data_IF_867268633881
#
_entry.id   IF_867268633881
#
_cell.length_a   1.000
_cell.length_b   1.000
_cell.length_c   1.000
_cell.angle_alpha   90.00
_cell.angle_beta   90.00
_cell.angle_gamma   90.00
#
_symmetry.space_group_name_H-M   'P 1'
#
loop_
_entity.id
_entity.type
_entity.pdbx_description
1 polymer ?
#
# COMPACT_ATOMS: atom_id res chain seq x y z
N UNK A 1 20.15 29.58 -1.83
CA UNK A 1 20.25 28.09 -2.58
C UNK A 1 18.86 27.46 -3.06
N UNK A 2 18.18 27.44 -3.66
CA UNK A 2 17.39 26.34 -3.86
C UNK A 2 17.82 24.83 -3.38
N UNK A 3 17.34 23.91 -2.72
CA UNK A 3 17.39 22.80 -2.70
C UNK A 3 17.50 21.75 -4.02
N UNK A 4 18.62 21.04 -4.15
CA UNK A 4 18.29 20.28 -5.46
C UNK A 4 17.92 19.04 -5.42
N UNK A 5 17.36 18.93 -4.27
CA UNK A 5 16.51 17.45 -3.88
C UNK A 5 15.31 17.68 -4.71
N UNK A 6 14.33 18.77 -4.41
CA UNK A 6 12.86 18.76 -4.70
C UNK A 6 12.78 18.80 -6.64
N UNK A 7 12.60 17.78 -7.20
CA UNK A 7 11.80 17.83 -8.18
C UNK A 7 10.43 17.92 -8.71
N UNK A 8 9.31 17.68 -7.56
CA UNK A 8 8.19 17.63 -7.67
C UNK A 8 7.91 18.63 -6.77
N UNK A 9 6.99 19.81 -6.70
CA UNK A 9 6.42 20.50 -5.42
C UNK A 9 5.76 19.44 -4.68
N UNK A 10 4.36 19.45 -5.34
CA UNK A 10 3.01 18.68 -5.15
C UNK A 10 3.15 16.87 -4.33
N UNK A 11 4.68 16.91 -4.08
CA UNK A 11 4.86 15.42 -3.46
C UNK A 11 6.15 15.45 -2.48
N UNK A 12 5.91 14.67 -1.55
CA UNK A 12 6.36 14.23 -0.29
C UNK A 12 7.91 14.12 -0.22
N UNK A 13 9.08 14.95 -0.03
CA UNK A 13 10.35 14.83 -0.11
C UNK A 13 10.99 13.26 0.69
N UNK A 14 9.80 12.56 1.04
CA UNK A 14 9.87 10.74 0.85
C UNK A 14 10.22 10.36 -0.18
N UNK A 15 9.57 10.69 -1.08
CA UNK A 15 8.98 10.25 -2.20
C UNK A 15 9.86 10.36 -3.90
N UNK A 16 10.51 12.16 -3.46
CA UNK A 16 10.65 12.24 -4.90
C UNK A 16 12.17 11.62 -5.11
N UNK A 17 12.58 11.09 -4.77
CA UNK A 17 13.78 9.92 -5.39
C UNK A 17 13.01 8.93 -6.33
N UNK A 18 11.87 8.12 -5.47
CA UNK A 18 11.52 6.99 -6.71
C UNK A 18 10.87 7.72 -7.56
N UNK A 19 10.40 8.78 -7.77
CA UNK A 19 9.66 9.94 -8.94
C UNK A 19 10.54 10.07 -9.79
N UNK A 20 11.70 10.36 -9.19
CA UNK A 20 12.71 11.22 -10.45
C UNK A 20 13.40 9.51 -11.05
N UNK A 21 13.53 8.42 -10.06
CA UNK A 21 13.80 7.06 -11.06
C UNK A 21 12.61 6.63 -12.12
N UNK A 22 11.46 6.85 -11.47
CA UNK A 22 10.05 6.79 -12.71
C UNK A 22 10.42 7.93 -14.01
N UNK A 23 11.10 9.18 -13.75
CA UNK A 23 11.25 10.15 -14.73
C UNK A 23 11.88 9.32 -15.67
N UNK A 24 13.00 8.84 -14.75
CA UNK A 24 14.40 9.24 -15.83
C UNK A 24 14.68 7.99 -16.82
N UNK A 25 13.44 6.87 -16.00
CA UNK A 25 13.49 5.31 -16.80
C UNK A 25 14.82 4.59 -17.29
N UNK A 26 15.97 5.13 -16.15
CA UNK A 26 17.10 4.11 -16.23
C UNK A 26 17.08 2.96 -15.84
N UNK A 27 16.36 2.73 -14.68
CA UNK A 27 16.00 1.31 -13.92
C UNK A 27 14.86 0.58 -14.26
N UNK A 28 14.89 -0.66 -13.88
CA UNK A 28 13.58 -1.70 -14.41
C UNK A 28 12.73 -1.26 -13.64
N UNK A 29 11.57 -1.66 -13.70
CA UNK A 29 10.29 -1.42 -12.79
C UNK A 29 10.48 -2.37 -11.86
N UNK A 30 10.85 -3.67 -11.74
CA UNK A 30 11.57 -3.99 -9.94
C UNK A 30 12.20 -3.18 -9.49
N UNK A 31 13.49 -2.63 -9.70
CA UNK A 31 14.14 -1.84 -9.42
C UNK A 31 13.41 -0.33 -8.18
N UNK A 32 12.46 0.30 -9.69
CA UNK A 32 11.83 1.50 -9.29
C UNK A 32 10.84 0.67 -8.26
N UNK A 33 10.12 -0.24 -8.66
CA UNK A 33 8.95 -0.82 -7.58
C UNK A 33 9.69 -0.66 -5.73
N UNK A 34 11.01 -1.43 -5.83
CA UNK A 34 11.53 -1.49 -4.63
C UNK A 34 11.80 -0.14 -4.25
N UNK A 35 12.53 0.73 -4.57
CA UNK A 35 12.77 2.14 -4.18
C UNK A 35 11.25 2.71 -3.45
N UNK A 36 10.34 2.67 -4.17
CA UNK A 36 8.81 2.82 -3.79
C UNK A 36 8.24 2.49 -2.72
N UNK A 37 8.69 0.75 -2.46
CA UNK A 37 8.37 0.50 -1.49
C UNK A 37 9.05 0.83 -0.50
N UNK A 38 10.51 0.53 -0.31
CA UNK A 38 11.53 0.96 0.34
C UNK A 38 10.99 2.47 1.40
N UNK A 39 10.01 3.51 0.55
CA UNK A 39 9.68 4.68 1.02
C UNK A 39 8.25 4.53 1.72
N UNK A 40 7.86 3.66 1.42
CA UNK A 40 5.89 3.40 1.49
C UNK A 40 6.12 3.25 2.92
N UNK A 41 7.47 1.92 3.23
CA UNK A 41 7.49 0.97 4.31
C UNK A 41 7.67 2.38 5.33
N UNK A 42 8.61 3.04 5.26
CA UNK A 42 9.38 4.24 5.94
C UNK A 42 7.87 5.07 6.34
N UNK A 43 7.28 5.71 5.18
CA UNK A 43 5.55 6.36 6.11
C UNK A 43 4.88 5.26 6.67
N UNK A 44 4.48 4.06 6.08
CA UNK A 44 3.64 3.41 6.71
C UNK A 44 4.29 3.12 8.26
N UNK A 45 5.26 2.80 8.36
CA UNK A 45 6.20 3.00 10.00
C UNK A 45 6.00 4.12 10.73
N UNK A 46 5.76 5.28 9.94
CA UNK A 46 6.20 6.66 10.70
C UNK A 46 4.52 7.16 11.28
N UNK A 47 3.84 6.10 10.40
CA UNK A 47 2.32 6.63 11.13
C UNK A 47 2.01 5.57 12.06
N UNK A 48 2.91 4.83 13.09
CA UNK A 48 2.53 4.09 14.33
C UNK A 48 1.45 2.86 14.06
N UNK A 49 1.41 1.97 14.97
CA UNK A 49 0.26 0.75 15.09
C UNK A 49 -1.26 1.16 15.39
N UNK A 50 -1.27 2.67 15.48
CA UNK A 50 -2.88 2.68 15.14
C UNK A 50 -4.10 1.84 14.35
N UNK A 51 -3.68 1.97 13.01
CA UNK A 51 -4.23 1.67 11.51
C UNK A 51 -4.53 0.00 12.15
N UNK A 52 -3.70 -0.94 12.74
CA UNK A 52 -3.25 -2.05 12.93
C UNK A 52 -4.22 -2.15 14.35
N UNK A 53 -4.50 -1.18 15.13
CA UNK A 53 -5.41 -1.47 16.26
C UNK A 53 -7.23 -1.29 15.66
N UNK A 54 -6.96 -0.08 14.69
CA UNK A 54 -8.20 0.08 14.26
C UNK A 54 -9.11 -0.93 13.55
N UNK A 55 -7.60 -0.99 12.43
CA UNK A 55 -8.32 -2.25 11.54
C UNK A 55 -9.03 -3.78 12.05
N UNK A 56 -8.43 -3.85 13.55
CA UNK A 56 -8.66 -5.11 14.07
C UNK A 56 -9.51 -5.07 14.97
N UNK A 57 -10.23 -3.71 15.78
CA UNK A 57 -11.64 -3.66 16.61
C UNK A 57 -12.47 -3.45 15.47
N UNK A 58 -12.38 -2.94 14.31
CA UNK A 58 -13.42 -2.33 13.23
C UNK A 58 -13.67 -4.11 12.57
N UNK A 59 -13.22 -4.67 12.51
CA UNK A 59 -13.22 -6.43 12.16
C UNK A 59 -14.25 -7.43 13.23
N UNK A 60 -13.54 -6.95 14.37
CA UNK A 60 -14.48 -7.45 15.42
C UNK A 60 -15.86 -7.28 15.39
N UNK A 61 -15.65 -5.55 15.28
CA UNK A 61 -17.34 -5.34 15.25
C UNK A 61 -18.26 -6.20 14.08
N UNK A 62 -17.37 -6.11 12.71
CA UNK A 62 -18.04 -6.67 11.61
C UNK A 62 -18.28 -8.01 11.64
N UNK A 63 -17.25 -8.68 11.83
CA UNK A 63 -17.44 -9.86 12.71
C UNK A 63 -18.59 -10.74 13.38
N UNK A 64 -18.55 -9.81 14.57
CA UNK A 64 -19.81 -9.99 15.25
C UNK A 64 -21.28 -9.96 15.11
N UNK A 65 -21.39 -8.77 13.93
CA UNK A 65 -22.33 -8.29 13.23
C UNK A 65 -22.80 -9.51 12.22
N UNK A 66 -22.08 -10.36 12.08
CA UNK A 66 -22.58 -11.31 10.18
C UNK A 66 -22.44 -12.45 10.92
N UNK A 67 -21.81 -12.79 12.57
CA UNK A 67 -22.54 -13.40 12.93
C UNK A 67 -23.94 -14.01 13.94
N UNK A 68 -23.79 -12.59 14.16
CA UNK A 68 -25.46 -12.56 15.04
C UNK A 68 -26.59 -12.51 14.13
N UNK A 69 -26.42 -12.21 12.65
CA UNK A 69 -27.94 -12.46 12.19
C UNK A 69 -27.25 -13.38 10.77
N UNK A 70 -28.17 -13.99 10.18
CA UNK A 70 -28.41 -14.81 8.64
C UNK A 70 -27.55 -14.11 7.70
N UNK A 71 -28.48 -12.65 7.81
CA UNK A 71 -28.04 -11.75 6.83
C UNK A 71 -27.63 -10.01 7.25
N UNK A 72 -27.21 -9.23 6.77
CA UNK A 72 -27.03 -8.17 7.44
C UNK A 72 -28.41 -7.27 6.03
N UNK A 73 -29.03 -6.63 6.66
CA UNK A 73 -29.93 -5.46 5.90
C UNK A 73 -29.49 -3.86 5.76
N UNK A 74 -29.78 -3.45 5.07
CA UNK A 74 -29.66 -1.90 4.41
C UNK A 74 -29.54 -0.94 6.11
N UNK A 75 -30.07 -1.29 7.03
CA UNK A 75 -29.93 -0.59 8.26
C UNK A 75 -28.62 -0.81 8.85
N UNK A 76 -28.68 -2.28 9.26
CA UNK A 76 -27.27 -2.93 9.98
C UNK A 76 -26.37 -2.27 8.87
N UNK A 77 -25.49 -2.26 8.10
CA UNK A 77 -24.57 -1.42 7.40
C UNK A 77 -24.75 -0.03 7.73
N UNK A 78 -25.54 0.80 7.73
CA UNK A 78 -25.76 1.91 8.25
C UNK A 78 -25.18 2.43 9.77
N UNK A 79 -25.62 1.56 11.12
CA UNK A 79 -24.98 0.68 12.38
C UNK A 79 -23.58 0.92 12.19
N UNK A 80 -23.17 -0.15 11.42
CA UNK A 80 -21.90 -0.55 11.22
C UNK A 80 -21.19 0.67 10.72
N UNK A 81 -21.16 1.69 10.30
CA UNK A 81 -20.48 2.61 9.87
C UNK A 81 -20.70 3.53 10.80
N UNK A 82 -22.08 3.79 11.80
CA UNK A 82 -21.46 4.97 12.30
C UNK A 82 -20.65 4.10 14.05
N UNK A 83 -20.71 3.03 14.04
CA UNK A 83 -19.67 2.03 14.97
C UNK A 83 -18.55 2.31 14.26
N UNK A 84 -17.79 2.02 13.49
CA UNK A 84 -16.60 2.53 12.89
C UNK A 84 -16.11 3.79 12.86
N UNK A 85 -17.58 5.15 12.92
CA UNK A 85 -16.78 6.50 13.52
C UNK A 85 -16.75 6.84 14.64
N UNK A 86 -18.20 6.36 15.26
CA UNK A 86 -17.52 6.33 17.23
C UNK A 86 -16.07 5.44 18.02
N UNK A 87 -15.68 4.19 17.06
CA UNK A 87 -14.49 4.05 17.32
C UNK A 87 -13.03 4.75 17.15
N UNK A 88 -12.91 5.49 16.24
CA UNK A 88 -12.17 6.13 15.38
C UNK A 88 -12.16 7.89 16.27
N UNK A 89 -13.63 8.34 16.63
CA UNK A 89 -13.07 9.12 17.37
C UNK A 89 -13.03 9.04 18.76
N UNK A 90 -13.47 8.08 19.18
CA UNK A 90 -12.96 7.51 20.27
C UNK A 90 -11.25 7.77 20.52
N UNK A 91 -10.78 6.75 19.82
CA UNK A 91 -9.13 7.05 19.75
C UNK A 91 -8.26 7.90 19.43
N UNK A 92 -7.03 7.74 20.30
CA UNK A 92 -6.34 8.91 20.22
C UNK A 92 -5.43 8.59 19.02
N UNK A 93 -4.98 10.08 18.24
CA UNK A 93 -4.29 9.45 16.86
C UNK A 93 -4.36 10.87 16.17
N UNK A 94 -3.17 11.13 14.89
CA UNK A 94 -3.60 12.19 13.80
C UNK A 94 -4.37 12.17 13.01
N UNK A 95 -5.58 13.20 12.78
CA UNK A 95 -6.81 12.96 12.41
C UNK A 95 -6.71 12.51 10.96
N UNK A 96 -5.86 13.03 10.09
CA UNK A 96 -5.61 12.68 8.71
C UNK A 96 -5.85 10.96 8.98
N UNK A 97 -4.78 10.44 9.39
CA UNK A 97 -4.17 9.01 9.66
C UNK A 97 -6.21 8.23 10.13
N UNK A 98 -6.47 8.58 10.98
CA UNK A 98 -7.78 8.04 11.45
C UNK A 98 -8.83 8.32 10.55
N UNK A 99 -9.06 8.99 9.58
CA UNK A 99 -9.76 9.56 8.23
C UNK A 99 -9.29 8.31 6.84
N UNK A 100 -7.86 7.87 6.81
CA UNK A 100 -7.66 7.03 6.12
C UNK A 100 -8.22 5.98 6.20
N UNK A 101 -8.19 4.85 7.38
CA UNK A 101 -8.24 4.03 8.14
C UNK A 101 -10.36 4.27 8.28
N UNK A 102 -10.43 4.82 8.47
CA UNK A 102 -11.99 4.91 8.19
C UNK A 102 -12.72 4.69 7.00
N UNK A 103 -11.84 5.03 6.02
CA UNK A 103 -12.52 5.13 4.75
C UNK A 103 -12.37 3.56 4.40
N UNK A 104 -11.03 3.06 4.40
CA UNK A 104 -10.52 1.86 3.93
C UNK A 104 -11.28 1.03 4.91
N UNK A 105 -11.98 1.50 5.58
CA UNK A 105 -13.31 -0.20 6.56
C UNK A 105 -14.19 0.58 5.70
N UNK A 106 -14.79 1.81 5.99
CA UNK A 106 -16.31 1.68 5.31
C UNK A 106 -16.27 1.68 3.01
N UNK A 107 -15.18 1.69 3.09
CA UNK A 107 -15.22 1.09 1.79
C UNK A 107 -14.84 -0.75 1.36
N UNK A 108 -14.72 -0.94 2.91
CA UNK A 108 -14.96 -3.08 3.31
C UNK A 108 -16.37 -2.76 3.38
N UNK A 109 -17.10 -2.10 3.78
CA UNK A 109 -18.36 -2.22 4.24
C UNK A 109 -19.18 -2.44 2.65
N UNK A 110 -19.03 -1.36 2.50
CA UNK A 110 -19.67 -1.46 1.15
C UNK A 110 -19.31 -2.62 -0.03
N UNK A 111 -18.29 -3.10 0.02
CA UNK A 111 -18.16 -3.83 -1.03
C UNK A 111 -19.01 -5.43 -0.05
N UNK A 112 -18.97 -5.73 1.07
CA UNK A 112 -20.47 -6.58 1.62
C UNK A 112 -21.92 -6.34 1.33
N UNK A 113 -21.95 -4.90 1.61
CA UNK A 113 -23.38 -4.53 1.21
C UNK A 113 -23.63 -4.91 -0.25
N UNK A 114 -22.61 -4.77 -1.10
CA UNK A 114 -23.39 -4.88 -2.79
C UNK A 114 -22.47 -6.40 -3.51
N UNK A 115 -22.02 -7.39 -2.31
CA UNK A 115 -22.14 -8.57 -2.72
C UNK A 115 -20.81 -8.77 -3.07
N UNK A 116 -19.47 -7.54 -3.52
CA UNK A 116 -18.55 -7.79 -4.01
C UNK A 116 -17.64 -8.69 -3.38
N UNK A 117 -16.54 -9.63 -3.82
CA UNK A 117 -15.43 -10.69 -3.41
C UNK A 117 -14.62 -10.06 -2.29
N UNK A 118 -15.08 -10.07 -1.30
CA UNK A 118 -14.13 -9.70 -0.74
C UNK A 118 -14.07 -11.31 0.94
N UNK A 119 -13.14 -10.83 1.29
CA UNK A 119 -12.22 -12.09 1.70
C UNK A 119 -12.72 -12.14 3.12
N UNK A 120 -13.48 -12.33 3.45
CA UNK A 120 -14.57 -12.86 5.05
C UNK A 120 -13.88 -13.25 5.85
N UNK A 121 -13.10 -14.22 5.84
CA UNK A 121 -12.08 -15.21 6.88
C UNK A 121 -11.43 -14.35 7.61
N UNK A 122 -10.58 -12.99 6.60
CA UNK A 122 -10.08 -11.74 7.72
C UNK A 122 -10.26 -10.66 7.69
N UNK A 123 -11.30 -10.17 7.83
CA UNK A 123 -11.99 -8.68 7.34
C UNK A 123 -10.60 -7.58 7.93
N UNK A 124 -10.00 -8.20 8.89
CA UNK A 124 -8.60 -6.96 9.65
C UNK A 124 -7.73 -7.07 8.65
N UNK A 125 -7.50 -7.47 7.90
CA UNK A 125 -6.00 -7.89 6.97
C UNK A 125 -6.78 -7.01 5.73
N UNK A 126 -7.76 -7.38 5.40
CA UNK A 126 -8.53 -6.78 3.97
C UNK A 126 -8.97 -4.75 4.22
N UNK A 127 -9.04 -4.70 5.27
CA UNK A 127 -9.06 -3.09 5.39
C UNK A 127 -7.86 -2.66 5.88
N UNK A 128 -6.88 -3.49 6.61
CA UNK A 128 -5.53 -2.87 6.91
C UNK A 128 -5.01 -2.85 5.38
N UNK A 129 -4.80 -4.28 4.26
CA UNK A 129 -4.69 -3.99 3.04
C UNK A 129 -4.96 -2.44 2.03
N UNK A 130 -6.09 -1.96 2.37
CA UNK A 130 -7.06 -0.62 1.81
C UNK A 130 -6.27 0.41 2.60
N UNK A 131 -6.10 0.02 3.73
CA UNK A 131 -5.68 1.51 4.39
C UNK A 131 -4.19 1.63 3.80
N UNK A 132 -3.37 1.14 3.40
CA UNK A 132 -1.80 0.65 3.22
C UNK A 132 -1.95 0.93 1.47
N UNK A 133 -2.79 0.97 0.96
CA UNK A 133 -3.16 1.09 -0.47
C UNK A 133 -3.65 2.68 -0.14
N UNK A 134 -4.44 3.67 0.17
CA UNK A 134 -5.04 4.25 0.32
C UNK A 134 -3.53 5.30 0.79
N UNK A 135 -2.77 4.98 1.55
CA UNK A 135 -1.81 5.62 1.99
C UNK A 135 -0.61 5.60 0.75
N UNK A 136 -0.62 4.56 -0.31
CA UNK A 136 0.46 4.73 -1.62
C UNK A 136 -0.43 5.60 -2.67
N UNK A 137 -1.54 5.50 -2.94
CA UNK A 137 -2.42 6.29 -4.14
C UNK A 137 -2.71 8.03 -3.30
N UNK A 138 -2.60 8.06 -2.18
CA UNK A 138 -2.83 9.61 -1.90
C UNK A 138 -1.47 10.27 -1.78
N UNK A 139 -0.45 9.42 -1.19
CA UNK A 139 1.16 10.07 -0.83
C UNK A 139 2.03 10.01 -2.07
N UNK A 140 1.36 8.85 -2.96
CA UNK A 140 2.07 9.02 -4.38
C UNK A 140 2.01 8.99 -5.62
N UNK A 141 1.09 8.15 -5.94
CA UNK A 141 0.09 7.87 -7.14
C UNK A 141 -0.62 8.94 -7.84
N UNK A 142 -1.44 9.32 -6.88
CA UNK A 142 -2.17 11.01 -6.78
C UNK A 142 -1.44 12.05 -7.45
N UNK A 143 -0.70 12.44 -6.15
CA UNK A 143 0.17 13.31 -6.66
C UNK A 143 1.56 13.74 -7.47
N UNK A 144 1.64 11.98 -8.17
CA UNK A 144 2.61 12.55 -9.53
C UNK A 144 1.11 12.91 -10.36
N UNK A 145 0.20 12.46 -10.62
CA UNK A 145 -0.87 12.97 -11.81
C UNK A 145 -1.40 14.33 -11.88
N UNK A 146 -1.43 15.07 -10.93
CA UNK A 146 -1.69 15.94 -10.53
C UNK A 146 -0.40 17.02 -11.25
N UNK A 147 0.48 16.76 -11.86
CA UNK A 147 2.05 17.41 -12.30
C UNK A 147 1.74 17.84 -13.78
N UNK A 148 1.47 18.93 -14.57
CA UNK A 148 1.49 18.97 -16.00
C UNK A 148 2.54 18.60 -16.46
N UNK A 149 4.15 18.92 -15.58
CA UNK A 149 5.31 19.33 -16.58
C UNK A 149 6.22 18.05 -15.24
N UNK A 150 6.41 16.65 -16.29
CA UNK A 150 7.17 15.83 -15.20
C UNK A 150 9.06 15.87 -15.30
N UNK A 151 9.52 15.70 -14.31
CA UNK A 151 10.94 15.74 -14.17
C UNK A 151 11.94 15.24 -15.71
N UNK A 152 12.57 15.75 -16.01
CA UNK A 152 13.61 15.21 -17.36
C UNK A 152 12.40 15.29 -18.67
N UNK A 153 11.59 16.28 -18.48
CA UNK A 153 10.91 16.19 -19.95
C UNK A 153 10.03 14.79 -19.93
N UNK A 154 9.86 14.23 -18.96
CA UNK A 154 9.40 13.03 -19.60
C UNK A 154 7.94 13.32 -20.07
N UNK A 155 6.98 12.61 -21.04
CA UNK A 155 5.56 12.59 -21.43
C UNK A 155 4.37 11.95 -20.69
N UNK A 156 3.34 12.28 -19.91
CA UNK A 156 2.68 11.88 -18.84
C UNK A 156 2.19 10.37 -19.28
N UNK A 157 1.86 9.77 -20.29
CA UNK A 157 1.69 8.89 -20.93
C UNK A 157 2.95 7.57 -20.42
N UNK A 158 4.20 7.96 -20.60
CA UNK A 158 5.15 7.48 -20.76
C UNK A 158 5.41 6.91 -19.05
N UNK A 159 5.52 8.16 -18.44
CA UNK A 159 5.60 8.08 -16.50
C UNK A 159 4.68 7.48 -16.32
N UNK A 160 2.79 7.80 -16.31
CA UNK A 160 1.64 6.57 -16.23
C UNK A 160 1.81 5.24 -16.39
N UNK A 161 2.44 4.53 -17.47
CA UNK A 161 2.52 3.18 -18.05
C UNK A 161 3.93 2.68 -17.21
N UNK A 162 5.15 3.68 -16.72
CA UNK A 162 6.13 3.00 -15.00
C UNK A 162 5.32 3.30 -13.90
N UNK A 163 4.11 3.85 -13.90
CA UNK A 163 3.18 3.47 -12.16
C UNK A 163 2.93 2.37 -12.83
N UNK A 164 2.38 2.03 -13.60
CA UNK A 164 1.54 1.04 -13.75
C UNK A 164 2.33 -0.34 -13.98
N UNK A 165 3.52 -0.56 -14.51
CA UNK A 165 4.12 -1.93 -14.48
C UNK A 165 4.60 -1.54 -12.66
N UNK A 166 4.92 -1.02 -12.05
CA UNK A 166 5.43 -1.19 -10.57
C UNK A 166 4.36 -1.70 -10.08
N UNK A 167 2.71 -1.47 -10.32
CA UNK A 167 1.55 -1.59 -9.48
C UNK A 167 1.63 -3.23 -9.07
N UNK A 168 1.58 -3.61 -9.96
CA UNK A 168 1.44 -5.85 -9.53
C UNK A 168 2.75 -5.73 -7.76
N UNK A 169 3.70 -5.24 -8.23
CA UNK A 169 5.03 -5.47 -7.02
C UNK A 169 4.54 -4.72 -6.12
N UNK A 170 3.75 -3.52 -6.18
CA UNK A 170 3.49 -2.72 -4.84
C UNK A 170 2.31 -3.81 -4.35
N UNK A 171 0.79 -3.81 -5.12
CA UNK A 171 0.17 -4.85 -4.34
C UNK A 171 0.58 -5.85 -3.40
N UNK A 172 1.59 -6.78 -4.31
CA UNK A 172 2.11 -7.87 -4.16
C UNK A 172 2.87 -7.65 -2.34
N UNK A 173 3.32 -6.79 -2.28
CA UNK A 173 3.95 -6.20 -1.29
C UNK A 173 3.15 -5.68 0.02
N UNK A 174 2.28 -4.55 -0.16
CA UNK A 174 1.04 -4.60 0.81
C UNK A 174 0.24 -5.36 1.24
N UNK A 175 -0.17 -6.77 0.47
CA UNK A 175 -0.55 -7.75 0.83
C UNK A 175 -0.20 -8.66 1.80
N UNK A 176 0.84 -8.46 1.67
CA UNK A 176 1.95 -8.86 2.68
C UNK A 176 2.26 -8.21 3.70
N UNK A 177 2.06 -7.23 4.04
CA UNK A 177 2.71 -6.27 5.03
C UNK A 177 1.01 -6.07 6.11
N UNK A 178 0.24 -6.52 5.13
CA UNK A 178 -1.30 -6.11 5.92
C UNK A 178 -1.39 -7.49 7.24
N UNK A 179 -1.41 -8.58 6.18
CA UNK A 179 -0.80 -10.31 6.94
C UNK A 179 0.09 -9.82 7.91
N UNK A 180 1.12 -9.96 7.42
CA UNK A 180 2.34 -9.87 8.66
C UNK A 180 1.94 -8.79 9.98
N UNK A 181 1.21 -7.68 10.01
CA UNK A 181 1.37 -6.37 10.89
C UNK A 181 -0.48 -6.89 11.92
N UNK A 182 -0.83 -7.49 11.15
CA UNK A 182 -2.32 -8.27 11.62
C UNK A 182 -1.28 -9.14 12.52
N UNK A 183 -0.77 -10.42 11.79
CA UNK A 183 -0.38 -11.23 12.10
C UNK A 183 0.52 -10.64 13.85
N UNK A 184 1.51 -9.75 13.42
CA UNK A 184 2.43 -9.09 14.69
C UNK A 184 1.77 -8.08 15.66
N UNK A 185 0.29 -7.96 15.46
CA UNK A 185 0.08 -6.69 16.21
C UNK A 185 0.50 -5.31 16.08
N UNK A 186 1.26 -5.57 14.63
CA UNK A 186 2.44 -4.00 14.94
C UNK A 186 2.53 -4.01 13.18
N UNK A 187 2.78 -2.83 12.73
CA UNK A 187 3.61 -2.33 11.49
C UNK A 187 5.13 -2.23 11.55
N UNK A 188 5.57 -2.20 12.71
CA UNK A 188 6.95 -1.55 13.11
C UNK A 188 7.98 -2.76 12.55
N UNK A 189 7.17 -4.42 12.49
CA UNK A 189 8.44 -5.20 11.80
C UNK A 189 7.90 -5.76 10.24
N UNK A 190 7.16 -4.62 9.85
CA UNK A 190 7.50 -4.58 8.13
C UNK A 190 8.87 -5.43 7.16
N UNK A 191 8.60 -6.24 6.33
CA UNK A 191 10.08 -6.66 5.68
C UNK A 191 10.24 -6.59 4.02
N UNK A 192 10.66 -5.76 3.46
CA UNK A 192 10.58 -5.37 2.18
C UNK A 192 10.77 -7.00 1.58
N UNK A 193 9.62 -7.35 0.78
CA UNK A 193 9.80 -8.55 -0.36
C UNK A 193 11.20 -8.77 -0.67
N UNK A 194 11.78 -10.05 -0.57
CA UNK A 194 13.14 -10.23 -1.11
C UNK A 194 13.26 -10.41 -2.08
N UNK A 195 14.38 -9.97 -2.89
CA UNK A 195 14.94 -10.03 -4.16
C UNK A 195 14.42 -11.10 -4.74
N UNK A 196 13.51 -11.26 -6.05
CA UNK A 196 13.89 -12.43 -7.08
C UNK A 196 15.33 -12.36 -7.47
N UNK A 197 16.32 -13.23 -7.22
CA UNK A 197 17.23 -13.58 -7.82
C UNK A 197 17.04 -14.01 -9.06
N UNK A 198 16.81 -13.66 -10.11
CA UNK A 198 16.67 -14.10 -11.57
C UNK A 198 18.53 -13.56 -12.03
N UNK A 199 19.34 -13.96 -11.49
CA UNK A 199 20.21 -14.56 -12.28
C UNK A 199 20.11 -16.10 -12.52
N UNK A 200 19.56 -16.25 -13.93
CA UNK A 200 19.90 -18.10 -13.84
C UNK A 200 21.46 -17.80 -13.98
N UNK A 201 21.83 -18.80 -12.87
CA UNK A 201 23.44 -19.29 -13.31
C UNK A 201 23.17 -20.13 -14.37
N UNK A 202 23.48 -19.64 -15.24
CA UNK A 202 23.79 -20.36 -17.01
C UNK A 202 25.09 -21.57 -16.41
N UNK A 203 24.87 -22.63 -16.03
CA UNK A 203 25.45 -23.65 -15.37
C UNK A 203 26.54 -24.70 -16.65
N UNK A 204 26.05 -23.62 -18.26
CA UNK A 204 26.23 -24.31 -19.44
C UNK A 204 27.78 -23.23 -19.78
N UNK A 205 27.84 -22.32 -19.15
CA UNK A 205 29.18 -20.96 -19.24
C UNK A 205 30.91 -21.78 -18.82
N UNK A 206 30.20 -22.20 -17.53
CA UNK A 206 31.69 -22.47 -16.57
C UNK A 206 31.87 -23.98 -17.00
N UNK A 207 31.17 -24.80 -17.44
CA UNK A 207 31.96 -26.76 -18.14
C UNK A 207 32.86 -26.34 -19.46
N UNK A 208 33.08 -25.13 -20.22
CA UNK A 208 33.86 -25.20 -21.44
C UNK A 208 35.32 -24.57 -20.98
N UNK A 209 34.83 -24.08 -19.52
CA UNK A 209 36.45 -23.16 -18.97
C UNK A 209 37.87 -25.04 -18.45
N UNK A 210 36.75 -25.86 -18.36
CA UNK A 210 38.02 -26.69 -17.92
C UNK A 210 38.51 -28.25 -18.50
N UNK A 211 38.61 -27.87 -20.28
CA UNK A 211 39.48 -28.93 -20.53
C UNK A 211 40.67 -28.22 -21.45
N UNK A 212 41.57 -27.89 -20.77
CA UNK A 212 42.63 -27.68 -21.30
C UNK A 212 43.49 -29.31 -20.82
N UNK A 213 43.78 -29.92 -21.15
CA UNK A 213 45.12 -30.85 -21.44
C UNK A 213 44.53 -31.91 -22.00
#
# INVERSE_FOLDING_TARGET
MPDGDIVHSGLRRLYQKPYKWLCEGKATSNECARVVLKKLKQDIKDKGDLPVMLAQSMAEILVQAISAVNKLEAEDYATLSMEFDKLVQQSNGRPGLKELVLRAAKSVLHDFRYGQQVDVGNPSVVILRRYMNEVYESEFRERISLTIEHYAGVARTTLSKRVQEIQPNINIAINKWAKDAINKQSIAKLSLPRRSSRKAIDLNEDLLAGQIL
#
